data_IF_026473131339
#
_entry.id   IF_026473131339
#
_cell.length_a   1.000
_cell.length_b   1.000
_cell.length_c   1.000
_cell.angle_alpha   90.00
_cell.angle_beta   90.00
_cell.angle_gamma   90.00
#
_symmetry.space_group_name_H-M   'P 1'
#
loop_
_entity.id
_entity.type
_entity.pdbx_description
1 polymer ?
#
# COMPACT_ATOMS: atom_id res chain seq x y z
N UNK A 1 10.41 10.77 17.28
CA UNK A 1 9.63 10.41 16.39
C UNK A 1 9.99 10.67 15.16
N UNK A 2 10.46 11.92 14.62
CA UNK A 2 10.54 12.56 13.55
C UNK A 2 12.38 11.81 12.45
N UNK A 3 13.19 11.90 12.92
CA UNK A 3 13.87 11.13 12.06
C UNK A 3 14.28 9.96 12.06
N UNK A 4 12.98 8.68 11.99
CA UNK A 4 13.42 7.38 11.93
C UNK A 4 12.54 7.20 10.37
N UNK A 5 11.28 7.65 10.41
CA UNK A 5 10.51 7.77 9.09
C UNK A 5 10.90 8.20 7.75
N UNK A 6 11.75 9.40 7.98
CA UNK A 6 12.32 10.07 7.11
C UNK A 6 13.48 9.13 6.35
N UNK A 7 14.19 8.07 7.02
CA UNK A 7 14.60 7.64 6.69
C UNK A 7 14.41 6.62 5.47
N UNK A 8 12.89 5.84 5.73
CA UNK A 8 12.48 4.67 4.68
C UNK A 8 12.65 4.96 3.19
N UNK A 9 11.77 6.61 2.98
CA UNK A 9 12.17 7.19 1.85
C UNK A 9 12.22 8.21 2.16
N UNK A 10 13.66 8.82 1.48
CA UNK A 10 14.38 10.50 1.80
C UNK A 10 13.59 11.28 0.99
N UNK A 11 12.77 11.65 1.64
CA UNK A 11 12.80 13.33 1.22
C UNK A 11 12.90 14.44 1.16
N UNK A 12 13.59 15.34 0.35
CA UNK A 12 14.57 16.42 0.10
C UNK A 12 14.55 17.53 0.80
N UNK A 13 13.11 17.69 0.81
CA UNK A 13 12.33 19.21 1.63
C UNK A 13 10.52 18.56 2.49
N UNK A 14 10.55 18.01 3.39
CA UNK A 14 9.61 17.31 3.74
C UNK A 14 8.94 18.14 4.54
N UNK A 15 7.17 18.00 3.88
CA UNK A 15 6.40 19.31 5.05
C UNK A 15 6.60 18.86 6.44
N UNK A 16 6.07 19.86 7.16
CA UNK A 16 5.73 19.91 8.66
C UNK A 16 4.59 18.97 8.55
N UNK A 17 5.34 17.75 9.88
CA UNK A 17 4.56 16.30 9.48
C UNK A 17 2.84 16.58 10.99
N UNK A 18 3.28 17.45 11.46
CA UNK A 18 1.81 17.91 12.26
C UNK A 18 1.18 18.40 11.54
N UNK A 19 1.55 19.48 10.65
CA UNK A 19 0.35 20.80 9.89
C UNK A 19 -0.28 19.27 8.95
N UNK A 20 0.36 18.69 8.45
CA UNK A 20 -0.08 17.74 7.35
C UNK A 20 -1.20 16.96 8.24
N UNK A 21 -1.03 16.15 9.69
CA UNK A 21 -1.43 15.38 10.50
C UNK A 21 -3.04 16.03 10.96
N UNK A 22 -2.79 17.57 11.31
CA UNK A 22 -4.11 18.42 11.32
C UNK A 22 -4.94 18.45 10.51
N UNK A 23 -4.24 18.78 9.15
CA UNK A 23 -5.55 18.49 7.61
C UNK A 23 -5.80 17.28 7.51
N UNK A 24 -5.28 16.52 8.03
CA UNK A 24 -5.40 15.14 7.32
C UNK A 24 -6.95 14.65 8.27
N UNK A 25 -6.74 15.02 9.51
CA UNK A 25 -8.09 14.25 10.47
C UNK A 25 -9.05 15.89 10.36
N UNK A 26 -8.54 16.91 9.53
CA UNK A 26 -10.21 17.44 9.59
C UNK A 26 -10.99 17.03 8.27
N UNK A 27 -10.54 16.08 7.87
CA UNK A 27 -10.96 15.43 6.54
C UNK A 27 -11.54 13.78 6.48
N UNK A 28 -10.79 13.03 7.20
CA UNK A 28 -11.08 11.62 7.24
C UNK A 28 -11.42 11.66 8.85
N UNK A 29 -12.02 10.54 9.60
CA UNK A 29 -11.91 10.33 11.06
C UNK A 29 -10.66 9.90 12.07
N UNK A 30 -10.89 10.54 13.25
CA UNK A 30 -9.37 10.27 14.05
C UNK A 30 -10.04 9.31 14.80
N UNK A 31 -11.08 8.42 14.82
CA UNK A 31 -11.85 7.71 15.20
C UNK A 31 -10.64 6.17 15.61
N UNK A 32 -10.97 5.52 16.78
CA UNK A 32 -10.12 4.50 17.10
C UNK A 32 -10.69 3.00 16.31
N UNK A 33 -10.24 2.44 15.34
CA UNK A 33 -10.98 1.36 14.76
C UNK A 33 -10.29 0.26 15.75
N UNK A 34 -11.25 -0.96 15.58
CA UNK A 34 -10.58 -2.09 16.11
C UNK A 34 -10.55 -2.11 17.53
N UNK A 35 -11.32 -1.43 18.52
CA UNK A 35 -11.40 -1.03 20.16
C UNK A 35 -12.41 -2.68 20.08
N UNK A 36 -12.80 -3.08 20.23
CA UNK A 36 -13.79 -4.25 19.84
C UNK A 36 -13.58 -5.85 20.53
N UNK A 37 -11.98 -5.93 20.89
CA UNK A 37 -11.91 -6.80 21.55
C UNK A 37 -12.63 -7.67 22.44
N UNK A 38 -13.13 -8.11 22.46
CA UNK A 38 -13.85 -9.33 23.76
C UNK A 38 -14.00 -10.50 23.91
N UNK A 39 -14.03 -11.45 24.96
CA UNK A 39 -13.49 -12.48 24.54
C UNK A 39 -14.53 -13.72 24.29
N UNK A 40 -15.78 -13.24 24.03
CA UNK A 40 -17.31 -13.60 22.84
C UNK A 40 -16.78 -13.24 21.83
N UNK A 41 -16.46 -12.45 21.45
CA UNK A 41 -15.71 -12.30 19.87
C UNK A 41 -14.91 -13.20 19.28
N UNK A 42 -14.77 -13.70 17.76
CA UNK A 42 -14.04 -13.95 17.23
C UNK A 42 -14.08 -13.85 15.66
N UNK A 43 -13.08 -12.95 15.70
CA UNK A 43 -13.09 -12.31 13.74
C UNK A 43 -11.93 -13.46 13.52
N UNK A 44 -12.59 -13.71 12.36
CA UNK A 44 -11.91 -14.59 11.19
C UNK A 44 -11.31 -13.30 9.75
N UNK A 45 -10.36 -13.62 9.69
CA UNK A 45 -9.70 -12.77 8.45
C UNK A 45 -8.88 -13.46 7.70
N UNK A 46 -8.97 -13.44 6.42
CA UNK A 46 -8.71 -13.48 5.60
C UNK A 46 -7.32 -12.96 4.76
N UNK A 47 -6.37 -12.82 4.36
CA UNK A 47 -5.24 -12.00 4.04
C UNK A 47 -4.84 -12.60 2.65
N UNK A 48 -5.24 -11.66 1.65
CA UNK A 48 -4.82 -11.87 -0.14
C UNK A 48 -4.07 -11.68 0.10
N UNK A 49 -2.64 -12.25 -0.43
CA UNK A 49 -1.45 -11.54 -0.99
C UNK A 49 -2.04 -11.78 -3.12
N UNK A 50 -0.78 -11.31 -3.38
CA UNK A 50 -0.75 -11.15 -5.11
C UNK A 50 -0.27 -12.52 -5.71
N UNK A 51 0.06 -13.20 -5.15
CA UNK A 51 1.21 -14.30 -5.69
C UNK A 51 -0.34 -15.19 -6.74
N UNK A 52 0.97 -15.53 -7.85
CA UNK A 52 0.29 -16.46 -8.91
C UNK A 52 -0.41 -17.74 -8.38
N UNK A 53 0.45 -18.40 -7.23
CA UNK A 53 -0.51 -19.48 -6.48
C UNK A 53 -1.69 -19.52 -6.27
N UNK A 54 -2.51 -18.37 -6.38
CA UNK A 54 -3.83 -17.91 -6.72
C UNK A 54 -4.74 -18.84 -7.43
N UNK A 55 -3.97 -18.93 -8.73
CA UNK A 55 -4.31 -19.07 -9.95
C UNK A 55 -5.25 -21.01 -9.76
N UNK A 56 -6.16 -20.97 -10.18
CA UNK A 56 -6.71 -22.23 -10.09
C UNK A 56 -7.38 -22.92 -9.01
N UNK A 57 -7.07 -21.99 -7.94
CA UNK A 57 -6.76 -22.67 -6.42
C UNK A 57 -8.16 -22.95 -5.70
N UNK A 58 -9.30 -21.80 -6.29
CA UNK A 58 -10.91 -21.93 -6.09
C UNK A 58 -10.58 -21.62 -4.48
N UNK A 59 -9.87 -20.60 -4.07
CA UNK A 59 -10.04 -20.50 -2.39
C UNK A 59 -11.11 -19.49 -2.86
N UNK A 60 -11.68 -19.07 -3.68
CA UNK A 60 -12.54 -17.85 -3.48
C UNK A 60 -13.87 -17.55 -2.63
N UNK A 61 -14.30 -18.83 -2.63
CA UNK A 61 -16.00 -19.51 -1.47
C UNK A 61 -15.16 -19.24 -0.05
N UNK A 62 -13.75 -19.42 0.30
CA UNK A 62 -13.36 -20.01 1.55
C UNK A 62 -12.86 -18.56 1.99
N UNK A 63 -12.39 -17.98 0.93
CA UNK A 63 -11.33 -16.56 1.31
C UNK A 63 -12.69 -15.47 1.99
N UNK A 64 -14.25 -15.61 0.75
CA UNK A 64 -15.19 -14.85 1.24
C UNK A 64 -15.95 -15.06 2.58
N UNK A 65 -15.47 -16.15 2.87
CA UNK A 65 -16.61 -16.57 4.04
C UNK A 65 -15.96 -16.19 5.81
N UNK A 66 -14.55 -15.57 5.43
CA UNK A 66 -13.87 -14.86 6.55
C UNK A 66 -14.48 -13.20 7.24
N UNK A 67 -14.84 -12.71 8.32
CA UNK A 67 -15.22 -11.86 8.81
C UNK A 67 -14.69 -10.35 8.22
N UNK A 68 -13.27 -10.14 8.13
CA UNK A 68 -12.42 -9.63 7.38
C UNK A 68 -11.98 -10.14 6.04
N UNK A 69 -11.91 -9.29 4.91
CA UNK A 69 -11.01 -10.07 3.79
C UNK A 69 -10.14 -8.51 3.49
N UNK A 70 -8.61 -8.81 3.71
CA UNK A 70 -7.76 -8.19 3.49
C UNK A 70 -7.08 -7.94 2.24
N UNK A 71 -7.43 -7.13 1.44
CA UNK A 71 -6.84 -7.53 0.32
C UNK A 71 -5.45 -5.78 0.07
N UNK A 72 -4.64 -5.59 -1.17
CA UNK A 72 -3.66 -5.03 -1.22
C UNK A 72 -2.96 -4.53 -2.30
N UNK A 73 -2.54 -3.18 -2.54
CA UNK A 73 -1.77 -2.97 -4.02
C UNK A 73 -2.80 -2.83 -5.34
N UNK A 74 -2.71 -3.06 -6.69
CA UNK A 74 -3.44 -3.02 -7.29
C UNK A 74 -4.46 -4.48 -7.73
N UNK A 75 -4.19 -5.22 -6.60
CA UNK A 75 -5.03 -6.76 -6.95
C UNK A 75 -6.45 -6.87 -7.12
N UNK A 76 -6.51 -7.06 -8.72
CA UNK A 76 -8.73 -6.97 -9.03
C UNK A 76 -8.98 -8.47 -8.22
N UNK A 77 -10.23 -8.29 -8.30
CA UNK A 77 -10.68 -9.51 -8.08
C UNK A 77 -11.70 -10.17 -9.08
N UNK A 78 -12.06 -8.91 -10.59
CA UNK A 78 -12.79 -9.27 -11.15
C UNK A 78 -12.31 -10.36 -12.36
N UNK A 79 -13.45 -11.07 -12.58
CA UNK A 79 -12.88 -11.87 -13.23
C UNK A 79 -11.55 -13.37 -12.71
N UNK A 80 -11.09 -13.15 -11.47
CA UNK A 80 -10.46 -14.31 -10.03
C UNK A 80 -11.24 -14.59 -9.52
N UNK A 81 -13.11 -14.49 -8.98
CA UNK A 81 -13.84 -14.36 -8.64
C UNK A 81 -13.83 -16.04 -7.84
N UNK A 82 -13.38 -17.00 -8.34
CA UNK A 82 -13.44 -18.35 -8.16
C UNK A 82 -12.31 -18.72 -7.41
N UNK A 83 -11.24 -17.65 -7.54
CA UNK A 83 -9.60 -18.20 -7.01
C UNK A 83 -9.61 -17.34 -6.04
N UNK A 84 -9.63 -16.25 -5.99
CA UNK A 84 -9.44 -14.89 -4.84
C UNK A 84 -11.04 -14.32 -4.32
N UNK A 85 -11.84 -14.83 -4.67
CA UNK A 85 -12.90 -14.29 -4.12
C UNK A 85 -13.55 -12.75 -4.61
N UNK A 86 -14.74 -12.63 -4.23
CA UNK A 86 -15.28 -11.21 -4.58
C UNK A 86 -15.20 -9.95 -2.86
N UNK A 87 -15.45 -10.58 -2.01
CA UNK A 87 -15.11 -9.34 -1.16
C UNK A 87 -13.90 -8.75 -0.47
N UNK A 88 -14.17 -7.87 -0.21
CA UNK A 88 -13.15 -6.83 -0.01
C UNK A 88 -13.63 -5.79 1.31
N UNK A 89 -12.71 -5.87 2.99
CA UNK A 89 -13.46 -5.28 3.51
C UNK A 89 -12.27 -4.23 4.08
N UNK A 90 -11.13 -4.52 3.75
CA UNK A 90 -9.94 -3.36 4.04
C UNK A 90 -8.96 -3.78 2.60
N UNK A 91 -8.28 -2.16 2.28
CA UNK A 91 -7.58 -2.51 1.63
C UNK A 91 -6.15 -1.74 1.73
N UNK A 92 -5.09 -2.21 1.62
CA UNK A 92 -3.99 -1.68 2.06
C UNK A 92 -3.13 -1.46 0.93
N UNK A 93 -3.20 0.00 0.59
CA UNK A 93 -2.46 0.83 -0.25
C UNK A 93 -1.21 1.60 0.02
N UNK A 94 -0.69 2.41 -1.26
CA UNK A 94 0.05 3.66 -0.73
C UNK A 94 0.35 4.26 -2.35
N UNK A 95 0.75 5.55 -2.59
CA UNK A 95 0.00 6.32 -3.80
C UNK A 95 0.35 5.91 -5.34
N UNK A 96 1.75 4.98 -4.88
CA UNK A 96 2.16 4.37 -6.36
C UNK A 96 1.92 2.61 -6.57
N UNK A 97 0.21 2.14 -5.56
CA UNK A 97 -0.20 1.54 -5.63
C UNK A 97 -1.67 1.33 -5.67
N UNK A 98 -1.99 2.63 -5.50
CA UNK A 98 -3.37 2.77 -5.58
C UNK A 98 -4.23 2.78 -6.45
N UNK A 99 -5.70 1.97 -6.00
CA UNK A 99 -7.12 1.52 -7.01
C UNK A 99 -8.10 2.44 -6.76
N UNK A 100 -9.04 2.13 -7.25
CA UNK A 100 -10.54 2.93 -6.96
C UNK A 100 -11.09 1.90 -5.88
N UNK A 101 -12.06 1.65 -5.11
CA UNK A 101 -12.45 1.35 -3.82
C UNK A 101 -13.60 1.27 -3.69
N UNK A 102 -14.43 0.35 -3.25
CA UNK A 102 -15.95 0.32 -3.71
C UNK A 102 -16.66 1.44 -2.04
N UNK A 103 -17.65 1.60 -1.61
CA UNK A 103 -17.57 2.37 -0.50
C UNK A 103 -18.20 1.60 0.78
N UNK A 104 -18.21 0.61 0.32
CA UNK A 104 -18.31 -0.60 1.58
C UNK A 104 -16.78 -0.68 2.11
N UNK A 105 -15.42 -0.81 1.28
CA UNK A 105 -14.17 -1.28 1.75
C UNK A 105 -13.76 0.10 2.35
N UNK A 106 -13.20 -0.20 3.41
CA UNK A 106 -11.88 0.43 4.11
C UNK A 106 -10.38 0.46 3.81
N UNK A 107 -9.93 2.02 3.59
CA UNK A 107 -8.72 2.40 3.61
C UNK A 107 -7.46 2.54 4.19
N UNK A 108 -7.01 1.67 4.15
CA UNK A 108 -5.90 1.81 5.30
C UNK A 108 -4.28 2.03 4.21
N UNK A 109 -4.53 3.23 4.46
CA UNK A 109 -2.91 4.06 3.58
C UNK A 109 -1.88 3.59 4.37
N UNK A 110 -0.60 3.04 3.47
CA UNK A 110 0.48 3.16 4.14
C UNK A 110 1.34 3.99 4.21
N UNK A 111 1.74 5.17 5.22
CA UNK A 111 2.84 6.06 4.34
C UNK A 111 4.08 5.69 4.46
N UNK A 112 4.58 5.54 3.46
CA UNK A 112 6.21 5.72 3.32
C UNK A 112 7.21 6.92 3.54
N UNK A 113 6.07 7.93 3.13
CA UNK A 113 6.85 9.68 3.64
C UNK A 113 6.38 10.56 3.87
N UNK A 114 6.28 11.39 4.24
CA UNK A 114 5.36 12.61 3.98
C UNK A 114 4.33 13.41 3.01
N UNK A 115 5.08 13.59 1.75
CA UNK A 115 4.01 12.96 0.68
C UNK A 115 3.02 12.06 0.65
N UNK A 116 2.80 10.91 0.98
CA UNK A 116 1.80 10.13 1.41
C UNK A 116 0.50 10.92 1.68
N UNK A 117 0.93 11.06 2.85
CA UNK A 117 -0.29 11.88 3.44
C UNK A 117 -0.77 12.78 2.82
N UNK A 118 0.08 13.50 2.27
CA UNK A 118 -0.20 14.98 1.16
C UNK A 118 -1.10 14.56 0.34
N UNK A 119 -0.62 13.45 -0.41
CA UNK A 119 -1.13 12.56 -1.60
C UNK A 119 -2.64 11.86 -1.02
N UNK A 120 -2.89 11.70 0.42
CA UNK A 120 -4.56 10.98 0.50
C UNK A 120 -5.50 12.73 0.52
N UNK A 121 -4.62 13.41 1.40
CA UNK A 121 -5.49 14.90 1.56
C UNK A 121 -5.83 15.59 -0.03
N UNK A 122 -5.06 15.10 -1.27
CA UNK A 122 -5.00 15.96 -2.81
C UNK A 122 -5.88 14.98 -3.34
N UNK A 123 -6.33 13.45 -3.01
CA UNK A 123 -6.74 12.88 -4.03
C UNK A 123 -8.01 12.77 -3.48
N UNK A 124 -8.67 12.71 -2.24
CA UNK A 124 -9.92 13.46 -1.64
C UNK A 124 -10.06 14.35 -1.79
N UNK A 125 -9.75 15.42 -2.44
CA UNK A 125 -10.01 16.59 -2.55
C UNK A 125 -9.60 17.31 -3.87
N UNK A 126 -8.79 17.92 -4.01
CA UNK A 126 -8.10 18.67 -5.07
C UNK A 126 -7.94 18.20 -6.23
N UNK A 127 -6.80 16.72 -6.12
CA UNK A 127 -6.41 16.34 -7.39
C UNK A 127 -4.72 16.48 -7.67
N UNK A 128 -4.30 17.59 -7.08
CA UNK A 128 -3.13 18.42 -7.39
C UNK A 128 -1.54 17.46 -7.23
N UNK A 129 -1.67 16.31 -6.56
CA UNK A 129 -0.38 15.46 -6.51
C UNK A 129 -0.84 13.97 -7.30
N UNK A 130 -0.23 14.29 -8.66
CA UNK A 130 -0.32 13.10 -9.38
C UNK A 130 0.57 12.59 -10.53
N UNK A 131 2.13 13.94 -10.94
CA UNK A 131 2.83 13.68 -11.66
C UNK A 131 3.82 14.21 -11.04
N UNK A 132 5.37 14.28 -11.97
CA UNK A 132 6.28 15.77 -12.02
C UNK A 132 5.78 16.36 -13.32
N UNK A 133 5.04 15.90 -14.40
CA UNK A 133 5.43 16.38 -15.48
C UNK A 133 4.71 17.71 -15.39
N UNK A 134 4.40 18.79 -14.66
CA UNK A 134 4.20 19.95 -15.17
C UNK A 134 4.19 21.04 -13.58
N UNK A 135 5.50 21.57 -13.29
CA UNK A 135 5.73 22.77 -12.75
C UNK A 135 5.56 23.90 -12.85
N UNK A 136 4.52 25.18 -12.16
CA UNK A 136 4.46 25.56 -12.61
C UNK A 136 6.15 26.68 -12.72
N UNK A 137 6.22 27.03 -14.39
CA UNK A 137 7.68 27.80 -14.41
C UNK A 137 7.03 29.27 -14.55
N UNK A 138 7.59 30.25 -13.57
CA UNK A 138 7.22 31.21 -14.02
C UNK A 138 8.28 32.19 -14.84
N UNK A 139 8.23 32.99 -16.10
CA UNK A 139 9.21 33.59 -16.30
C UNK A 139 9.76 34.29 -15.58
N UNK A 140 11.25 34.59 -16.00
CA UNK A 140 11.79 35.82 -14.78
C UNK A 140 11.31 37.06 -15.10
N UNK A 141 10.20 37.47 -15.52
CA UNK A 141 9.11 38.55 -16.20
C UNK A 141 7.81 38.66 -15.12
N UNK A 142 7.87 37.48 -14.17
CA UNK A 142 6.47 37.46 -13.97
C UNK A 142 5.10 36.66 -14.02
N UNK A 143 5.20 36.22 -15.36
CA UNK A 143 3.83 35.70 -15.99
C UNK A 143 3.84 34.39 -15.83
N UNK A 144 2.89 33.54 -15.39
CA UNK A 144 2.72 32.16 -14.93
C UNK A 144 2.12 31.79 -16.58
N UNK A 145 3.13 30.81 -16.87
CA UNK A 145 2.53 29.60 -18.10
C UNK A 145 2.70 28.24 -18.09
N UNK A 146 2.06 27.29 -18.25
CA UNK A 146 1.85 25.91 -18.81
C UNK A 146 2.82 25.53 -19.28
N UNK A 147 4.15 24.54 -18.95
CA UNK A 147 5.31 24.24 -19.62
C UNK A 147 5.50 22.77 -19.98
N UNK A 148 5.02 22.15 -20.84
CA UNK A 148 5.13 20.68 -21.40
C UNK A 148 6.37 20.47 -21.34
N UNK A 149 6.97 19.35 -21.48
CA UNK A 149 8.45 18.87 -21.43
C UNK A 149 9.73 18.81 -22.75
N UNK A 150 8.45 19.71 -23.51
CA UNK A 150 8.89 19.49 -25.15
C UNK A 150 8.98 21.22 -25.51
N UNK A 151 9.10 21.85 -24.43
CA UNK A 151 9.30 23.19 -24.43
C UNK A 151 10.17 23.93 -24.31
N UNK A 152 10.73 23.10 -23.31
CA UNK A 152 12.13 23.46 -22.63
C UNK A 152 13.50 23.07 -23.60
N UNK A 153 13.32 22.74 -24.91
CA UNK A 153 14.71 22.26 -25.83
C UNK A 153 14.27 23.33 -27.19
N UNK A 154 13.98 24.31 -26.91
CA UNK A 154 13.22 25.21 -28.16
C UNK A 154 13.50 26.73 -27.49
N UNK A 155 13.78 27.41 -26.60
CA UNK A 155 13.65 28.56 -26.17
C UNK A 155 14.63 28.89 -25.35
N UNK A 156 15.92 29.22 -25.64
CA UNK A 156 16.74 29.81 -24.36
C UNK A 156 16.70 30.49 -23.14
N UNK A 157 15.47 30.85 -22.81
CA UNK A 157 14.77 31.39 -21.84
C UNK A 157 14.86 31.05 -20.46
N UNK A 158 15.63 31.52 -19.60
CA UNK A 158 15.68 31.04 -17.73
C UNK A 158 14.57 31.26 -17.58
N UNK A 159 13.51 30.55 -17.17
CA UNK A 159 12.80 29.91 -16.41
C UNK A 159 12.95 30.00 -14.94
N UNK A 160 12.15 30.17 -13.60
CA UNK A 160 12.38 29.56 -12.64
C UNK A 160 11.19 28.70 -12.59
N UNK A 161 11.55 27.59 -12.15
CA UNK A 161 10.35 26.46 -11.73
C UNK A 161 10.78 25.86 -10.34
N UNK A 162 9.52 26.06 -9.91
CA UNK A 162 8.76 25.42 -8.59
C UNK A 162 9.35 23.91 -8.88
N UNK A 163 10.22 23.10 -7.95
CA UNK A 163 10.59 22.01 -7.93
C UNK A 163 9.35 21.30 -7.00
N UNK A 164 7.85 20.77 -8.12
CA UNK A 164 7.07 20.30 -6.86
C UNK A 164 7.66 19.55 -5.36
N UNK A 165 7.21 18.80 -4.94
CA UNK A 165 7.41 18.10 -3.47
C UNK A 165 7.43 16.62 -4.78
N UNK A 166 7.78 16.06 -5.14
CA UNK A 166 7.77 14.83 -6.32
C UNK A 166 7.34 13.51 -5.60
N UNK A 167 6.47 12.72 -6.49
CA UNK A 167 6.65 11.34 -6.56
C UNK A 167 7.42 10.72 -7.49
N UNK A 168 7.92 10.07 -7.45
CA UNK A 168 8.56 9.43 -8.00
C UNK A 168 8.58 8.37 -9.35
N UNK A 169 7.29 8.35 -9.05
CA UNK A 169 6.72 7.82 -10.30
C UNK A 169 5.48 8.85 -10.57
N UNK A 170 4.46 8.00 -11.51
CA UNK A 170 3.07 8.66 -11.79
C UNK A 170 2.48 7.99 -10.49
N UNK A 171 0.99 8.76 -10.08
CA UNK A 171 0.17 8.65 -9.23
C UNK A 171 -0.78 9.04 -9.96
N UNK A 172 -2.13 8.38 -8.86
CA UNK A 172 -3.20 8.46 -9.05
C UNK A 172 -3.99 10.21 -8.87
N UNK A 173 -4.46 10.93 -9.37
CA UNK A 173 -4.59 12.44 -9.00
C UNK A 173 -5.77 12.44 -7.89
N UNK A 174 -6.30 11.39 -8.16
CA UNK A 174 -7.88 11.62 -7.80
C UNK A 174 -8.00 10.00 -7.09
N UNK A 175 -8.91 9.16 -6.29
CA UNK A 175 -9.15 8.44 -6.10
C UNK A 175 -10.92 8.57 -5.32
N UNK A 176 -11.46 7.20 -5.87
CA UNK A 176 -12.79 6.78 -5.77
C UNK A 176 -12.35 5.86 -4.36
N UNK A 177 -12.79 6.42 -2.74
CA UNK A 177 -12.67 5.85 -1.35
C UNK A 177 -14.00 6.51 -0.66
N UNK A 178 -14.28 6.00 0.02
CA UNK A 178 -15.36 6.58 1.39
C UNK A 178 -14.14 7.11 2.10
N UNK A 179 -14.46 8.81 2.11
CA UNK A 179 -13.31 9.32 3.24
C UNK A 179 -13.69 8.68 4.74
N UNK A 180 -15.21 8.35 5.11
CA UNK A 180 -15.24 7.83 6.12
C UNK A 180 -14.92 6.69 6.89
N UNK A 181 -14.13 6.47 5.86
CA UNK A 181 -13.34 4.57 5.95
C UNK A 181 -12.23 4.51 5.51
N UNK A 182 -11.45 5.82 5.42
CA UNK A 182 -9.93 6.10 5.37
C UNK A 182 -9.04 5.95 6.65
N UNK A 183 -8.18 5.22 7.01
CA UNK A 183 -7.41 5.24 8.02
C UNK A 183 -5.93 4.96 7.30
N UNK A 184 -5.01 5.49 8.59
CA UNK A 184 -3.67 5.71 8.04
C UNK A 184 -2.97 4.28 8.87
N UNK A 185 -1.92 3.67 8.15
CA UNK A 185 -1.13 2.82 8.83
C UNK A 185 -0.11 3.31 9.28
N UNK A 186 -0.34 3.11 10.67
CA UNK A 186 0.91 3.76 12.17
C UNK A 186 1.96 3.51 11.88
N UNK A 187 2.85 4.47 11.22
CA UNK A 187 4.39 4.78 10.92
C UNK A 187 5.06 4.16 12.47
N UNK A 188 4.72 4.64 13.49
CA UNK A 188 5.58 3.66 14.61
C UNK A 188 5.16 1.97 14.89
N UNK A 189 4.18 1.51 14.06
CA UNK A 189 3.55 0.13 14.21
C UNK A 189 4.35 -0.40 12.64
N UNK A 190 4.60 0.40 11.72
CA UNK A 190 5.73 -0.32 10.36
C UNK A 190 7.06 -0.23 10.92
N UNK A 191 7.66 0.56 11.68
CA UNK A 191 8.90 0.69 12.55
C UNK A 191 9.21 -1.07 13.26
N UNK A 192 7.98 -1.31 13.79
CA UNK A 192 7.86 -1.92 14.95
C UNK A 192 7.93 -3.21 14.35
N UNK A 193 6.97 -3.76 12.99
CA UNK A 193 7.20 -4.96 12.05
C UNK A 193 8.63 -4.81 11.70
N UNK A 194 9.13 -4.24 11.14
CA UNK A 194 10.74 -3.99 10.23
C UNK A 194 11.74 -4.38 11.29
N UNK A 195 11.50 -3.93 12.76
CA UNK A 195 12.84 -4.05 14.03
C UNK A 195 12.19 -5.29 14.44
N UNK A 196 11.19 -5.88 14.74
CA UNK A 196 10.37 -6.81 15.65
C UNK A 196 10.65 -8.38 14.89
N UNK A 197 10.15 -7.77 14.08
CA UNK A 197 9.94 -9.22 13.20
C UNK A 197 11.01 -9.52 11.96
N UNK A 198 11.53 -8.11 11.32
CA UNK A 198 12.18 -8.19 10.28
C UNK A 198 13.83 -8.25 10.69
N UNK A 199 14.47 -7.79 11.98
CA UNK A 199 15.69 -7.79 12.55
C UNK A 199 16.14 -6.81 11.95
N UNK A 200 15.47 -5.61 10.88
CA UNK A 200 15.95 -5.01 10.41
C UNK A 200 16.72 -5.51 8.68
N UNK A 201 16.12 -6.33 8.67
CA UNK A 201 16.18 -7.13 7.27
C UNK A 201 15.92 -5.97 6.00
N UNK A 202 16.30 -6.03 4.47
CA UNK A 202 15.55 -5.49 3.83
C UNK A 202 16.04 -3.93 4.00
N UNK A 203 15.37 -2.90 3.68
CA UNK A 203 15.26 -1.23 3.28
C UNK A 203 13.94 -1.13 4.47
N UNK A 204 12.78 -1.65 3.88
CA UNK A 204 11.69 -1.70 4.79
C UNK A 204 10.70 -3.32 4.97
N UNK A 205 9.67 -3.32 4.97
CA UNK A 205 8.84 -4.24 5.00
C UNK A 205 8.12 -4.02 3.89
N UNK A 206 7.77 -5.50 2.96
CA UNK A 206 6.83 -5.18 1.98
C UNK A 206 4.93 -5.27 2.75
N UNK A 207 4.45 -4.67 1.87
CA UNK A 207 3.00 -4.51 1.89
C UNK A 207 1.95 -5.87 2.02
N UNK A 208 2.44 -6.72 2.28
CA UNK A 208 2.08 -8.30 2.25
C UNK A 208 2.45 -8.62 3.42
N UNK A 209 3.96 -8.22 3.85
CA UNK A 209 4.08 -9.01 5.58
C UNK A 209 3.61 -7.59 6.42
N UNK A 210 3.28 -6.60 5.82
CA UNK A 210 2.73 -5.51 6.46
C UNK A 210 0.72 -5.83 6.81
N UNK A 211 0.50 -6.14 5.77
CA UNK A 211 -0.81 -7.04 5.92
C UNK A 211 -0.89 -7.80 7.03
N UNK A 212 -0.23 -8.97 6.88
CA UNK A 212 -0.25 -10.05 7.50
C UNK A 212 -0.01 -9.55 9.03
N UNK A 213 0.84 -8.75 9.56
CA UNK A 213 1.18 -8.46 10.84
C UNK A 213 0.07 -7.82 11.03
N UNK A 214 -0.38 -6.63 10.55
CA UNK A 214 -1.55 -6.05 11.11
C UNK A 214 -2.85 -6.96 10.67
N UNK A 215 -2.93 -7.74 10.47
CA UNK A 215 -3.76 -8.84 10.60
C UNK A 215 -3.94 -9.36 11.51
N UNK A 216 -2.81 -10.12 12.39
CA UNK A 216 -2.46 -10.88 13.64
C UNK A 216 -2.59 -9.94 14.89
N UNK A 217 -2.75 -8.84 14.36
CA UNK A 217 -3.43 -7.84 15.40
C UNK A 217 -4.28 -7.35 15.73
N UNK A 218 -5.48 -7.53 14.56
CA UNK A 218 -6.67 -6.79 14.75
C UNK A 218 -7.95 -8.38 15.03
N UNK A 219 -7.51 -9.39 14.61
CA UNK A 219 -7.95 -10.75 14.57
C UNK A 219 -7.42 -11.60 15.14
N UNK A 220 -8.90 -12.38 15.36
CA UNK A 220 -8.68 -13.45 16.75
C UNK A 220 -8.26 -15.13 15.80
N UNK A 221 -8.35 -15.37 14.52
CA UNK A 221 -8.21 -16.11 13.31
C UNK A 221 -7.76 -14.92 12.15
N UNK A 222 -6.43 -15.80 11.68
CA UNK A 222 -6.08 -15.48 10.37
C UNK A 222 -5.74 -16.36 9.40
N UNK A 223 -6.37 -16.62 7.67
CA UNK A 223 -5.87 -17.42 7.03
C UNK A 223 -4.97 -16.51 5.88
N UNK A 224 -4.13 -17.17 5.47
CA UNK A 224 -3.08 -16.49 4.66
C UNK A 224 -3.41 -16.85 3.18
N UNK A 225 -3.24 -16.29 1.78
CA UNK A 225 -3.33 -16.61 0.27
C UNK A 225 -2.93 -15.91 -0.13
N UNK A 226 -1.73 -16.98 -1.30
CA UNK A 226 -1.31 -15.54 -2.34
C UNK A 226 0.14 -14.95 -2.06
N UNK A 227 0.63 -15.80 -0.62
CA UNK A 227 1.69 -15.13 -0.50
C UNK A 227 2.96 -16.78 -0.49
N UNK A 228 4.63 -15.69 -1.20
CA UNK A 228 5.14 -16.63 -1.29
C UNK A 228 5.54 -16.86 -3.02
N UNK A 229 6.36 -18.14 -3.48
CA UNK A 229 6.14 -18.23 -5.08
C UNK A 229 4.87 -19.79 -5.26
N UNK A 230 4.78 -19.65 -6.43
CA UNK A 230 3.68 -20.76 -6.98
C UNK A 230 4.72 -22.31 -6.57
N UNK A 231 3.78 -23.33 -6.97
CA UNK A 231 5.03 -24.39 -7.05
C UNK A 231 6.28 -24.66 -7.83
N UNK A 232 6.33 -23.54 -9.09
CA UNK A 232 6.81 -24.15 -9.53
C UNK A 232 8.57 -22.93 -9.48
N UNK A 233 8.03 -22.54 -8.23
CA UNK A 233 9.11 -21.58 -7.39
C UNK A 233 9.09 -20.10 -8.07
N UNK A 234 8.09 -19.92 -9.37
CA UNK A 234 7.80 -18.27 -9.61
C UNK A 234 7.11 -17.53 -9.35
N UNK A 235 7.90 -16.27 -9.04
CA UNK A 235 7.29 -14.95 -8.39
C UNK A 235 6.49 -14.15 -9.14
N UNK A 236 5.11 -14.06 -9.54
CA UNK A 236 4.57 -13.22 -10.45
C UNK A 236 2.85 -13.08 -9.47
N UNK A 237 2.22 -11.98 -10.29
CA UNK A 237 0.98 -11.87 -9.90
C UNK A 237 -0.48 -12.69 -10.59
N UNK A 238 -1.01 -13.17 -9.81
CA UNK A 238 -2.27 -13.94 -10.09
C UNK A 238 -3.09 -13.59 -11.70
N UNK A 239 -3.45 -11.99 -11.81
CA UNK A 239 -3.77 -11.56 -12.96
C UNK A 239 -2.76 -11.22 -14.19
N UNK A 240 -1.53 -11.48 -13.92
CA UNK A 240 -0.68 -11.08 -15.28
C UNK A 240 -0.25 -12.57 -15.71
N UNK A 241 -0.21 -12.45 -16.95
CA UNK A 241 -0.27 -13.52 -18.08
C UNK A 241 1.57 -13.64 -18.39
N UNK A 242 2.29 -12.82 -17.12
CA UNK A 242 3.88 -13.25 -17.35
C UNK A 242 4.43 -13.62 -16.36
N UNK A 243 4.47 -15.42 -16.49
CA UNK A 243 4.80 -15.96 -15.59
C UNK A 243 6.31 -16.35 -15.25
N UNK A 244 7.06 -15.36 -16.33
CA UNK A 244 8.78 -15.16 -16.09
C UNK A 244 8.72 -13.62 -15.95
N UNK A 245 8.05 -12.70 -14.74
CA UNK A 245 8.27 -11.85 -14.59
C UNK A 245 8.97 -11.66 -12.99
N UNK A 246 9.94 -12.29 -12.78
CA UNK A 246 10.67 -12.34 -11.28
C UNK A 246 10.85 -10.69 -11.14
N UNK A 247 10.38 -9.60 -11.94
CA UNK A 247 10.59 -8.47 -10.95
C UNK A 247 10.69 -8.69 -9.66
N UNK A 248 9.77 -8.58 -8.56
CA UNK A 248 10.20 -8.72 -7.52
C UNK A 248 10.99 -9.08 -6.53
N UNK A 249 11.89 -10.36 -7.15
CA UNK A 249 13.02 -10.97 -6.74
C UNK A 249 14.54 -9.73 -6.58
N UNK A 250 14.59 -8.66 -7.66
CA UNK A 250 15.59 -8.15 -8.21
C UNK A 250 15.44 -6.30 -7.50
N UNK A 251 14.72 -6.12 -6.94
CA UNK A 251 14.75 -4.65 -6.37
C UNK A 251 15.61 -4.10 -4.91
N UNK A 252 15.54 -5.31 -4.37
CA UNK A 252 16.23 -4.99 -3.46
C UNK A 252 15.88 -4.37 -1.85
N UNK A 253 14.71 -4.27 -2.55
CA UNK A 253 14.11 -2.81 -1.00
C UNK A 253 13.40 -3.99 -0.24
N UNK A 254 12.89 -5.23 -0.28
CA UNK A 254 12.48 -5.87 0.53
C UNK A 254 13.46 -6.91 0.75
N UNK A 255 13.14 -8.19 2.10
CA UNK A 255 13.81 -9.46 2.04
C UNK A 255 12.66 -10.30 2.11
N UNK A 256 12.37 -10.60 0.55
CA UNK A 256 11.00 -11.37 0.39
C UNK A 256 10.82 -12.69 1.35
N UNK A 257 12.55 -13.38 1.10
CA UNK A 257 12.86 -14.72 1.20
C UNK A 257 12.53 -15.44 2.62
N UNK A 258 13.11 -13.92 3.41
CA UNK A 258 12.87 -13.90 4.86
C UNK A 258 11.78 -13.27 5.49
N UNK A 259 10.55 -12.56 4.68
CA UNK A 259 9.55 -12.38 5.20
C UNK A 259 8.74 -13.84 4.73
N UNK A 260 8.54 -14.03 3.77
CA UNK A 260 8.57 -15.13 3.71
C UNK A 260 8.46 -16.72 4.53
N UNK A 261 10.07 -16.78 4.82
CA UNK A 261 10.61 -17.49 6.04
C UNK A 261 9.60 -17.13 7.47
N UNK A 262 9.58 -16.02 8.08
CA UNK A 262 9.08 -15.48 8.98
C UNK A 262 7.54 -15.92 8.91
N UNK A 263 6.64 -16.42 7.87
CA UNK A 263 5.38 -16.43 7.60
C UNK A 263 5.07 -18.12 7.69
N UNK A 264 6.27 -18.96 7.19
CA UNK A 264 6.68 -20.52 7.09
C UNK A 264 6.15 -21.09 8.72
N UNK A 265 6.74 -19.86 9.73
CA UNK A 265 7.32 -19.88 11.07
C UNK A 265 5.83 -19.71 11.94
N UNK A 266 4.72 -18.57 11.46
CA UNK A 266 3.78 -18.58 12.04
C UNK A 266 2.93 -19.70 11.65
N UNK A 267 2.77 -19.67 10.97
CA UNK A 267 2.10 -21.16 10.23
C UNK A 267 2.53 -22.76 11.41
N UNK A 268 3.69 -22.88 11.02
CA UNK A 268 4.53 -24.12 12.01
C UNK A 268 3.80 -23.38 13.48
N UNK A 269 3.68 -22.54 14.11
CA UNK A 269 3.61 -22.42 15.32
C UNK A 269 2.03 -22.25 15.68
N UNK A 270 1.08 -22.70 14.69
CA UNK A 270 -0.60 -22.31 14.31
C UNK A 270 -0.71 -20.87 15.01
N UNK A 271 -0.51 -19.55 14.68
CA UNK A 271 -0.45 -18.22 14.66
C UNK A 271 -1.28 -18.06 13.65
N UNK A 272 -1.48 -18.07 12.32
CA UNK A 272 -1.96 -18.25 11.25
C UNK A 272 -2.13 -19.60 10.42
N UNK A 273 -3.21 -19.57 9.80
CA UNK A 273 -3.29 -20.68 8.58
C UNK A 273 -2.52 -20.52 7.06
N UNK A 274 -1.94 -21.04 6.40
CA UNK A 274 -0.86 -20.54 5.22
C UNK A 274 -1.74 -21.81 4.66
N UNK A 275 -2.69 -21.10 3.06
CA UNK A 275 -2.59 -21.63 2.19
C UNK A 275 -2.05 -21.49 1.03
N UNK A 276 -1.11 -22.52 0.12
CA UNK A 276 0.11 -22.53 -0.52
C UNK A 276 -0.39 -22.48 -2.17
N UNK A 277 -1.58 -22.37 -1.70
CA UNK A 277 -1.93 -22.95 -3.47
C UNK A 277 -1.72 -23.30 -4.46
N UNK A 278 -1.49 -23.69 -5.57
CA UNK A 278 -0.87 -24.48 -6.59
C UNK A 278 0.14 -23.87 -7.60
#
# INVERSE_FOLDING_TARGET
MENLWQWLQVEKNPSNLTIVLDRLFQLIPAEEHYVDAHPDRCRTCSVVGNSGNLRESRYGSYIDSSDFVIRMNQAPTQGFEKDVGYKTTHHLMYPESATDLENSTSLILIPFKTLDLEWIISALTTGTISNPEFGECVLATGKSQFVGPWDLLTIGTKYRCKAPDRTYVPVKARIKANKNKVSIYNPSFLKYVYDSWLEGRGRYPSTGFLSLIFAIHICDEVNVFGFGADQDGNWHHYWEDNMLGGAFRHTGVHDGDYEYNITLLLADKRKITLYRGG
#
